data_IF_406772503800
#
_entry.id   IF_406772503800
#
_cell.length_a   1.000
_cell.length_b   1.000
_cell.length_c   1.000
_cell.angle_alpha   90.00
_cell.angle_beta   90.00
_cell.angle_gamma   90.00
#
_symmetry.space_group_name_H-M   'P 1'
#
loop_
_entity.id
_entity.type
_entity.pdbx_description
1 polymer ?
#
# COMPACT_ATOMS: atom_id res chain seq x y z
N UNK A 1 17.45 -20.58 19.10
CA UNK A 1 18.32 -19.60 18.11
C UNK A 1 18.65 -18.24 18.50
N UNK A 2 20.02 -17.96 18.92
CA UNK A 2 20.48 -16.93 18.87
C UNK A 2 20.00 -15.60 18.37
N UNK A 3 18.78 -14.37 19.16
CA UNK A 3 18.95 -13.30 18.13
C UNK A 3 20.25 -12.68 18.17
N UNK A 4 20.19 -12.10 17.03
CA UNK A 4 21.86 -11.38 16.85
C UNK A 4 21.72 -9.70 17.63
N UNK A 5 22.57 -9.50 18.28
CA UNK A 5 22.93 -7.90 19.00
C UNK A 5 22.66 -6.94 18.72
N UNK A 6 21.78 -6.13 18.70
CA UNK A 6 22.08 -4.72 18.19
C UNK A 6 23.14 -4.15 17.71
N UNK A 7 24.23 -4.41 18.53
CA UNK A 7 25.72 -3.76 18.43
C UNK A 7 26.03 -4.50 17.06
N UNK A 8 25.84 -5.08 16.53
CA UNK A 8 26.10 -5.41 14.95
C UNK A 8 25.44 -4.96 13.87
N UNK A 9 24.10 -4.62 14.09
CA UNK A 9 23.38 -3.65 12.88
C UNK A 9 23.92 -2.07 12.80
N UNK A 10 24.42 -1.63 13.73
CA UNK A 10 25.33 -0.47 13.68
C UNK A 10 26.80 -0.56 12.96
N UNK A 11 27.33 -2.14 12.86
CA UNK A 11 28.22 -1.80 11.97
C UNK A 11 28.43 -2.42 10.36
N UNK A 12 27.05 -2.40 10.19
CA UNK A 12 26.99 -2.56 8.92
C UNK A 12 26.44 -1.60 8.16
N UNK A 13 25.44 -0.42 8.70
CA UNK A 13 25.82 1.02 8.00
C UNK A 13 26.66 1.95 8.11
N UNK A 14 27.73 1.44 9.34
CA UNK A 14 28.92 2.07 9.43
C UNK A 14 30.12 1.57 8.66
N UNK A 15 29.69 0.38 8.27
CA UNK A 15 30.76 0.08 7.21
C UNK A 15 30.34 0.39 5.18
N UNK A 16 29.45 0.96 5.44
CA UNK A 16 28.97 1.38 4.01
C UNK A 16 28.88 3.20 4.36
N UNK A 17 28.96 3.67 5.79
CA UNK A 17 29.35 5.00 5.27
C UNK A 17 31.35 4.92 5.26
N UNK A 18 31.92 3.72 5.55
CA UNK A 18 33.21 4.21 5.41
C UNK A 18 33.39 3.63 3.94
N UNK A 19 32.79 2.76 3.98
CA UNK A 19 33.07 2.46 2.06
C UNK A 19 32.76 3.50 0.71
N UNK A 20 31.70 4.84 1.31
CA UNK A 20 31.50 5.46 0.77
C UNK A 20 32.35 6.66 0.91
N UNK A 21 33.17 6.49 1.68
CA UNK A 21 34.05 7.33 2.01
C UNK A 21 34.98 8.30 1.38
N UNK A 22 34.82 9.49 0.56
CA UNK A 22 35.45 10.36 -0.02
C UNK A 22 36.09 10.98 0.92
N UNK A 23 37.33 10.32 1.48
CA UNK A 23 37.40 11.43 2.66
C UNK A 23 38.82 11.66 1.83
N UNK A 24 38.75 13.15 1.61
CA UNK A 24 39.53 14.24 0.81
C UNK A 24 40.38 14.66 2.15
N UNK A 25 41.10 15.12 2.71
CA UNK A 25 41.66 15.84 3.82
C UNK A 25 41.27 15.65 5.40
N UNK A 26 40.86 14.68 5.45
CA UNK A 26 40.33 14.44 6.90
C UNK A 26 38.78 14.61 7.28
N UNK A 27 37.95 15.56 6.50
CA UNK A 27 36.70 15.67 6.64
C UNK A 27 35.74 14.81 6.18
N UNK A 28 34.92 14.62 6.64
CA UNK A 28 33.66 13.50 6.79
C UNK A 28 32.84 14.23 6.32
N UNK A 29 32.40 14.10 4.90
CA UNK A 29 31.26 14.98 4.08
C UNK A 29 30.19 14.24 4.73
N UNK A 30 29.90 12.97 5.16
CA UNK A 30 28.64 12.56 5.81
C UNK A 30 28.30 12.88 6.98
N UNK A 31 29.05 14.03 7.86
CA UNK A 31 28.54 14.40 8.75
C UNK A 31 27.26 15.51 8.63
N UNK A 32 26.28 15.29 9.48
CA UNK A 32 24.63 15.40 9.55
C UNK A 32 25.13 17.24 9.39
N UNK A 33 25.85 17.79 9.77
CA UNK A 33 25.57 19.26 9.74
C UNK A 33 26.56 19.90 8.28
N UNK A 34 26.95 18.40 7.15
CA UNK A 34 27.14 19.26 5.85
C UNK A 34 26.31 18.35 4.61
N UNK A 35 25.09 17.66 5.38
CA UNK A 35 24.17 17.37 4.66
C UNK A 35 23.52 17.92 4.26
N UNK A 36 22.86 18.15 2.63
CA UNK A 36 21.48 19.28 2.51
C UNK A 36 20.35 18.79 3.03
N UNK A 37 19.70 19.44 3.77
CA UNK A 37 18.07 19.46 4.17
C UNK A 37 17.61 18.10 3.52
N UNK A 38 17.26 18.29 2.18
CA UNK A 38 16.76 16.70 2.30
C UNK A 38 17.33 15.33 2.34
N UNK A 39 18.63 15.22 2.33
CA UNK A 39 19.54 13.89 2.38
C UNK A 39 19.37 14.00 4.19
N UNK A 40 19.47 14.78 5.25
CA UNK A 40 19.09 15.31 6.33
C UNK A 40 17.94 14.17 6.89
N UNK A 41 16.29 14.82 6.01
CA UNK A 41 15.54 14.12 6.06
C UNK A 41 15.15 12.52 5.24
N UNK A 42 16.20 12.12 4.72
CA UNK A 42 16.40 10.67 4.39
C UNK A 42 17.12 9.97 5.18
N UNK A 43 18.33 10.27 5.50
CA UNK A 43 18.66 9.41 6.52
C UNK A 43 17.88 9.43 7.77
N UNK A 44 17.56 10.77 8.58
CA UNK A 44 16.27 10.54 9.46
C UNK A 44 14.70 9.78 9.19
N UNK A 45 14.60 9.32 8.32
CA UNK A 45 13.33 8.24 7.73
C UNK A 45 14.05 7.19 7.27
N UNK A 46 15.14 6.93 7.11
CA UNK A 46 15.99 5.59 7.17
C UNK A 46 16.39 4.81 8.63
N UNK A 47 16.37 5.83 9.13
CA UNK A 47 16.56 5.54 10.90
C UNK A 47 15.37 5.43 11.32
N UNK A 48 14.26 5.70 11.76
CA UNK A 48 13.05 5.75 11.74
C UNK A 48 12.33 4.10 11.17
N UNK A 49 13.20 4.03 9.77
CA UNK A 49 12.12 2.46 9.48
C UNK A 49 12.64 1.43 9.77
N UNK A 50 13.72 1.78 9.97
CA UNK A 50 14.73 0.49 10.57
C UNK A 50 14.73 0.11 11.42
N UNK A 51 14.66 1.40 12.62
CA UNK A 51 14.06 0.92 14.21
C UNK A 51 12.88 0.42 14.41
N UNK A 52 12.03 1.00 13.57
CA UNK A 52 10.61 0.65 13.95
C UNK A 52 9.81 0.19 12.49
N UNK A 53 10.58 -1.14 12.32
CA UNK A 53 9.79 -1.61 11.05
C UNK A 53 8.71 -2.56 11.45
N UNK A 54 8.76 -3.29 12.92
CA UNK A 54 8.15 -4.49 13.51
C UNK A 54 6.68 -3.99 13.40
N UNK A 55 6.33 -2.71 14.05
CA UNK A 55 4.28 -2.44 13.66
C UNK A 55 4.21 -2.55 12.39
N UNK A 56 4.66 -1.67 11.61
CA UNK A 56 4.61 -1.70 10.12
C UNK A 56 3.91 -3.50 9.36
N UNK A 57 4.77 -4.18 9.72
CA UNK A 57 5.28 -5.27 9.38
C UNK A 57 4.21 -6.25 10.37
N UNK A 58 3.61 -6.26 12.01
CA UNK A 58 2.54 -6.55 11.95
C UNK A 58 1.44 -5.84 11.92
N UNK A 59 1.18 -5.44 11.17
CA UNK A 59 0.17 -4.52 10.79
C UNK A 59 -0.65 -4.88 9.25
N UNK A 60 0.64 -5.54 8.47
CA UNK A 60 0.46 -5.58 7.46
C UNK A 60 -0.07 -7.06 7.25
N UNK A 61 0.66 -7.74 8.04
CA UNK A 61 0.83 -9.14 8.41
C UNK A 61 -0.68 -9.70 9.07
N UNK A 62 -0.76 -8.57 10.18
CA UNK A 62 -2.48 -9.36 10.66
C UNK A 62 -3.51 -9.04 9.75
N UNK A 63 -3.53 -7.89 8.80
CA UNK A 63 -4.23 -7.56 8.25
C UNK A 63 -4.72 -8.69 7.21
N UNK A 64 -3.68 -9.21 6.61
CA UNK A 64 -3.55 -10.58 5.78
C UNK A 64 -3.95 -11.62 6.35
N UNK A 65 -3.64 -11.93 7.40
CA UNK A 65 -4.11 -13.21 8.39
C UNK A 65 -5.79 -13.05 8.73
N UNK A 66 -5.91 -11.86 8.76
CA UNK A 66 -8.02 -11.47 9.11
C UNK A 66 -8.52 -11.90 7.44
N UNK A 67 -7.93 -11.16 6.71
CA UNK A 67 -8.53 -11.37 4.81
C UNK A 67 -8.34 -13.01 4.73
N UNK A 68 -7.14 -13.61 4.86
CA UNK A 68 -7.49 -15.12 4.57
C UNK A 68 -7.82 -15.46 5.63
N UNK A 69 -8.28 -15.41 6.58
CA UNK A 69 -9.60 -16.36 7.34
C UNK A 69 -10.46 -15.86 7.74
N UNK A 70 -10.81 -14.90 6.83
CA UNK A 70 -12.48 -15.04 6.67
C UNK A 70 -12.77 -15.68 4.92
N UNK A 71 -12.20 -15.84 3.90
CA UNK A 71 -11.75 -16.02 2.99
C UNK A 71 -11.58 -17.50 3.29
N UNK A 72 -10.84 -18.22 4.05
CA UNK A 72 -10.78 -19.66 4.30
C UNK A 72 -12.33 -20.08 4.96
N UNK A 73 -13.14 -19.34 6.08
CA UNK A 73 -14.04 -19.91 6.80
C UNK A 73 -15.44 -19.54 5.92
N UNK A 74 -15.17 -18.46 4.46
CA UNK A 74 -16.14 -18.81 3.13
C UNK A 74 -16.24 -20.03 2.42
N UNK A 75 -14.80 -19.98 2.33
CA UNK A 75 -14.62 -21.67 0.67
C UNK A 75 -15.57 -22.76 1.98
N UNK A 76 -14.38 -23.02 3.41
CA UNK A 76 -15.13 -24.26 3.30
C UNK A 76 -15.95 -24.47 4.58
N UNK A 77 -16.84 -23.30 4.85
CA UNK A 77 -17.65 -23.50 5.79
C UNK A 77 -19.30 -22.80 5.45
N UNK A 78 -19.11 -21.81 4.10
CA UNK A 78 -20.15 -21.09 3.66
C UNK A 78 -20.37 -21.02 2.06
N UNK A 79 -19.39 -22.37 1.96
CA UNK A 79 -19.73 -22.30 -0.01
C UNK A 79 -19.23 -21.36 -0.62
N UNK A 80 -18.61 -19.93 -0.43
CA UNK A 80 -18.43 -19.04 -1.06
C UNK A 80 -19.93 -17.76 -0.25
N UNK A 81 -20.77 -18.33 0.26
CA UNK A 81 -21.65 -17.58 -0.06
C UNK A 81 -21.77 -16.06 0.04
N UNK A 82 -20.13 -15.43 0.62
CA UNK A 82 -20.18 -14.62 1.15
C UNK A 82 -20.11 -13.33 -0.16
N UNK A 83 -19.75 -13.95 -1.68
CA UNK A 83 -19.52 -13.06 -2.42
C UNK A 83 -21.48 -12.54 -3.29
N UNK A 84 -22.11 -13.38 -2.90
CA UNK A 84 -23.66 -12.49 -2.88
C UNK A 84 -23.79 -11.19 -2.02
N UNK A 85 -22.50 -11.07 -1.21
CA UNK A 85 -23.23 -10.00 -0.45
C UNK A 85 -22.47 -8.82 -1.04
N UNK A 86 -21.53 -8.94 -1.79
CA UNK A 86 -20.61 -8.40 -2.57
C UNK A 86 -21.51 -8.03 -4.21
N UNK A 87 -22.94 -7.38 -4.50
CA UNK A 87 -23.03 -7.74 -5.55
C UNK A 87 -23.96 -6.61 -5.76
N UNK A 88 -23.72 -5.39 -6.66
CA UNK A 88 -23.22 -3.67 -6.64
C UNK A 88 -25.13 -3.46 -7.11
N UNK A 89 -25.61 -2.43 -6.16
CA UNK A 89 -27.28 -1.95 -6.06
C UNK A 89 -28.33 -3.18 -6.09
N UNK A 90 -28.25 -4.21 -4.90
CA UNK A 90 -28.45 -5.20 -4.00
C UNK A 90 -29.00 -4.16 -2.77
N UNK A 91 -29.94 -5.35 -2.29
CA UNK A 91 -30.57 -4.55 -0.67
C UNK A 91 -30.02 -4.92 0.24
N UNK A 92 -28.56 -5.16 0.60
CA UNK A 92 -27.35 -5.40 1.28
C UNK A 92 -27.08 -4.16 1.56
N UNK A 93 -27.30 -3.60 0.61
CA UNK A 93 -26.82 -1.86 0.61
C UNK A 93 -25.72 -1.49 0.64
N UNK A 94 -24.75 -0.17 1.44
CA UNK A 94 -23.99 0.34 1.36
C UNK A 94 -23.00 -0.86 2.50
N UNK A 95 -23.51 -1.76 2.96
CA UNK A 95 -22.71 -2.80 4.21
C UNK A 95 -22.23 -3.52 3.29
N UNK A 96 -22.09 -3.53 1.69
CA UNK A 96 -21.26 -4.23 0.73
C UNK A 96 -20.25 -3.83 0.63
N UNK A 97 -19.74 -2.05 1.02
CA UNK A 97 -18.67 -1.77 0.60
C UNK A 97 -17.59 -1.91 1.31
N UNK A 98 -17.59 -1.75 2.97
CA UNK A 98 -16.35 -2.35 3.82
C UNK A 98 -16.31 -3.79 3.85
N UNK A 99 -17.21 -5.00 2.94
CA UNK A 99 -16.80 -6.14 2.64
C UNK A 99 -16.60 -6.60 1.70
N UNK A 100 -16.69 -5.84 0.63
CA UNK A 100 -15.98 -6.07 -0.96
C UNK A 100 -14.82 -6.14 -0.94
N UNK A 101 -13.79 -5.42 -0.73
CA UNK A 101 -12.11 -5.82 -0.33
C UNK A 101 -11.89 -7.18 0.22
N UNK A 102 -12.44 -7.37 1.09
CA UNK A 102 -12.00 -8.74 2.22
C UNK A 102 -12.40 -9.79 1.65
N UNK A 103 -13.25 -10.22 0.51
CA UNK A 103 -13.72 -11.36 -0.18
C UNK A 103 -13.24 -11.74 -1.08
N UNK A 104 -12.98 -13.01 -1.50
CA UNK A 104 -11.94 -13.19 -2.72
C UNK A 104 -12.98 -14.65 -3.45
N UNK A 105 -12.76 -14.74 -4.42
CA UNK A 105 -13.17 -16.09 -5.38
C UNK A 105 -12.79 -17.33 -4.83
N UNK A 106 -11.18 -17.54 -5.02
CA UNK A 106 -10.46 -18.33 -4.95
C UNK A 106 -9.35 -17.97 -4.42
N UNK A 107 -8.36 -18.81 -3.84
CA UNK A 107 -6.90 -18.70 -3.06
C UNK A 107 -5.90 -17.99 -4.09
N UNK A 108 -5.92 -18.14 -5.34
CA UNK A 108 -4.67 -17.79 -6.46
C UNK A 108 -5.19 -15.99 -6.31
N UNK A 109 -6.78 -15.55 -6.81
CA UNK A 109 -6.61 -14.53 -6.40
C UNK A 109 -6.38 -13.48 -5.30
N UNK A 110 -6.31 -14.21 -4.27
CA UNK A 110 -6.77 -13.69 -2.63
C UNK A 110 -4.93 -13.53 -2.88
N UNK A 111 -4.18 -14.68 -3.15
CA UNK A 111 -2.53 -14.78 -3.19
C UNK A 111 -1.88 -13.43 -3.89
N UNK A 112 -2.55 -13.40 -5.43
CA UNK A 112 -2.17 -12.28 -6.23
C UNK A 112 -2.21 -11.08 -5.49
N UNK A 113 -3.33 -10.73 -4.86
CA UNK A 113 -3.72 -9.31 -3.99
C UNK A 113 -3.06 -9.38 -3.02
N UNK A 114 -2.70 -10.78 -2.27
CA UNK A 114 -1.64 -10.58 -1.20
C UNK A 114 -0.53 -10.18 -0.76
N UNK A 115 0.31 -10.70 -2.36
CA UNK A 115 1.44 -10.20 -2.92
C UNK A 115 1.41 -8.41 -2.95
N UNK A 116 1.16 -7.71 -3.97
CA UNK A 116 0.67 -6.74 -4.36
C UNK A 116 0.46 -5.85 -3.15
N UNK A 117 -0.88 -5.91 -2.06
CA UNK A 117 -0.83 -5.32 -1.02
C UNK A 117 0.10 -5.29 -0.31
N UNK A 118 1.03 -6.41 0.27
CA UNK A 118 2.26 -6.35 0.90
C UNK A 118 3.16 -5.48 0.30
N UNK A 119 3.48 -5.59 -0.74
CA UNK A 119 4.93 -4.91 -1.66
C UNK A 119 4.30 -3.25 -1.45
N UNK A 120 3.33 -2.92 -2.02
CA UNK A 120 2.76 -1.75 -2.30
C UNK A 120 2.25 -0.81 -0.78
N UNK A 121 1.96 -1.17 -0.16
CA UNK A 121 0.93 -1.05 1.48
C UNK A 121 2.81 -0.75 2.07
N UNK A 122 3.52 -2.09 1.83
CA UNK A 122 4.71 -1.36 2.54
C UNK A 122 5.35 -0.25 2.21
N UNK A 123 5.86 -0.14 1.33
CA UNK A 123 6.06 1.42 0.23
C UNK A 123 5.13 2.42 0.96
N UNK A 124 4.42 2.22 1.41
CA UNK A 124 2.73 3.25 1.60
C UNK A 124 3.86 3.69 3.05
N UNK A 125 3.38 2.38 3.65
CA UNK A 125 3.95 2.06 5.37
C UNK A 125 4.94 3.18 5.70
N UNK A 126 6.04 3.07 4.49
CA UNK A 126 7.46 4.06 4.97
C UNK A 126 7.33 5.40 5.01
N UNK A 127 5.62 5.95 4.88
CA UNK A 127 5.30 7.26 5.02
C UNK A 127 4.67 7.19 6.59
N UNK A 128 4.48 5.85 7.17
CA UNK A 128 4.24 5.98 8.67
C UNK A 128 2.19 5.08 8.66
N UNK A 129 2.12 4.79 9.62
CA UNK A 129 1.10 3.75 9.73
C UNK A 129 -0.03 4.82 9.58
N UNK A 130 -0.36 6.20 10.59
CA UNK A 130 -1.62 6.96 9.85
C UNK A 130 -1.66 7.44 8.61
N UNK A 131 -0.98 7.65 7.53
CA UNK A 131 -0.76 7.60 6.78
C UNK A 131 -1.44 6.60 5.95
N UNK A 132 -1.12 5.49 6.21
CA UNK A 132 -1.25 3.89 5.62
C UNK A 132 -2.68 3.76 5.62
N UNK A 133 -3.42 4.06 7.11
CA UNK A 133 -4.91 4.13 7.06
C UNK A 133 -5.45 5.14 6.35
N UNK A 134 -4.90 6.02 6.37
CA UNK A 134 -5.86 7.05 5.53
C UNK A 134 -5.99 7.12 4.32
N UNK A 135 -4.86 6.56 3.67
CA UNK A 135 -4.90 6.05 2.29
C UNK A 135 -5.63 4.99 2.09
N UNK A 136 -5.16 3.83 2.69
CA UNK A 136 -6.20 2.59 2.25
C UNK A 136 -7.77 3.10 2.38
N UNK A 137 -8.19 3.60 3.79
CA UNK A 137 -9.89 4.05 3.93
C UNK A 137 -10.07 4.86 2.92
N UNK A 138 -9.27 5.91 2.52
CA UNK A 138 -9.64 6.59 1.14
C UNK A 138 -10.11 5.97 -0.01
N UNK A 139 -8.91 4.71 -0.17
CA UNK A 139 -9.15 4.50 -1.68
C UNK A 139 -10.02 2.81 -1.51
N UNK A 140 -10.31 2.60 -0.62
CA UNK A 140 -11.57 1.45 -0.19
C UNK A 140 -12.93 1.80 -0.10
N UNK A 141 -12.98 3.10 -0.17
CA UNK A 141 -14.55 3.62 0.25
C UNK A 141 -14.53 4.11 -1.47
N UNK A 142 -13.70 4.92 -2.25
CA UNK A 142 -14.06 5.28 -3.77
C UNK A 142 -14.27 4.51 -4.52
N UNK A 143 -13.29 3.21 -4.27
CA UNK A 143 -13.35 2.01 -4.88
C UNK A 143 -14.45 1.22 -4.86
N UNK A 144 -14.88 0.72 -3.79
CA UNK A 144 -15.97 0.04 -3.05
C UNK A 144 -17.26 0.89 -3.41
N UNK A 145 -17.44 1.91 -3.12
CA UNK A 145 -18.84 2.78 -3.34
C UNK A 145 -18.81 3.06 -5.48
N UNK A 146 -17.66 3.92 -5.93
CA UNK A 146 -17.56 3.87 -7.43
C UNK A 146 -17.96 2.45 -7.86
N UNK A 147 -17.15 1.12 -7.33
CA UNK A 147 -18.58 -0.29 -7.92
C UNK A 147 -19.65 -0.31 -7.91
N UNK A 148 -20.05 0.08 -6.91
CA UNK A 148 -21.06 -0.14 -6.12
C UNK A 148 -22.37 0.41 -7.00
N UNK A 149 -22.12 1.51 -7.62
CA UNK A 149 -22.54 2.38 -8.10
C UNK A 149 -22.40 2.28 -9.62
N UNK A 150 -21.59 2.37 -10.31
CA UNK A 150 -21.11 2.05 -12.14
C UNK A 150 -20.70 0.92 -12.29
N UNK A 151 -20.82 -0.23 -11.80
CA UNK A 151 -20.29 -1.78 -12.44
C UNK A 151 -21.61 -2.70 -12.48
N UNK A 152 -21.50 -3.39 -13.46
CA UNK A 152 -22.39 -4.14 -13.61
C UNK A 152 -23.56 -4.83 -12.30
N UNK A 153 -24.16 -5.29 -12.53
CA UNK A 153 -25.02 -6.18 -11.10
C UNK A 153 -24.98 -7.70 -11.02
N UNK A 154 -23.62 -7.45 -11.12
CA UNK A 154 -22.94 -9.01 -10.77
C UNK A 154 -22.00 -8.91 -9.76
N UNK A 155 -21.69 -10.71 -9.05
CA UNK A 155 -20.75 -9.97 -8.02
C UNK A 155 -19.40 -9.51 -8.01
N UNK A 156 -19.09 -8.75 -7.15
CA UNK A 156 -17.64 -7.91 -7.54
C UNK A 156 -16.94 -7.98 -5.79
N UNK A 157 -15.95 -8.21 -5.96
CA UNK A 157 -15.10 -8.94 -4.78
C UNK A 157 -14.18 -8.84 -4.92
N UNK A 158 -13.02 -8.62 -3.98
CA UNK A 158 -11.76 -8.79 -4.09
C UNK A 158 -10.65 -7.06 -3.36
N UNK A 159 -9.73 -6.96 -2.94
CA UNK A 159 -8.84 -6.10 -2.82
C UNK A 159 -7.98 -5.49 -3.96
N UNK A 160 -8.79 -5.94 -5.45
CA UNK A 160 -7.60 -5.63 -6.49
C UNK A 160 -7.63 -4.06 -6.36
N UNK A 161 -9.43 -3.19 -6.35
CA UNK A 161 -8.95 -1.81 -6.17
C UNK A 161 -8.49 -1.51 -5.35
N UNK A 162 -8.08 -1.76 -4.39
CA UNK A 162 -7.06 -1.28 -3.43
C UNK A 162 -5.83 -1.53 -3.70
N UNK A 163 -5.09 -2.20 -4.43
CA UNK A 163 -3.93 -2.39 -5.07
C UNK A 163 -3.87 -1.13 -6.29
N UNK A 164 -4.65 -0.97 -7.06
CA UNK A 164 -4.70 -0.17 -7.82
C UNK A 164 -4.65 1.12 -7.49
N UNK A 165 -5.59 1.70 -6.47
CA UNK A 165 -5.40 2.67 -5.35
C UNK A 165 -3.96 3.02 -4.99
N UNK A 166 -3.33 2.05 -4.48
CA UNK A 166 -2.01 1.98 -3.81
C UNK A 166 -0.86 1.85 -5.07
N UNK A 167 -1.00 1.69 -6.12
CA UNK A 167 -0.20 1.60 -7.42
C UNK A 167 -0.55 3.51 -8.10
N UNK A 168 -1.29 3.75 -8.14
CA UNK A 168 -1.48 5.26 -8.99
C UNK A 168 -1.18 5.99 -7.37
N UNK A 169 -1.34 6.05 -6.08
CA UNK A 169 -0.78 6.56 -4.98
C UNK A 169 1.24 6.94 -5.35
N UNK A 170 1.53 5.98 -5.27
CA UNK A 170 2.76 5.52 -4.98
C UNK A 170 3.24 5.88 -6.86
N UNK A 171 2.62 5.56 -7.55
CA UNK A 171 3.02 6.52 -8.76
C UNK A 171 3.03 8.04 -9.10
N UNK A 172 1.78 9.14 -8.65
CA UNK A 172 1.66 10.03 -8.57
C UNK A 172 2.38 10.89 -7.61
N UNK A 173 2.48 10.26 -5.93
CA UNK A 173 2.49 11.15 -5.24
C UNK A 173 4.18 11.98 -5.62
N UNK A 174 5.10 11.15 -6.53
CA UNK A 174 6.29 12.18 -6.83
C UNK A 174 5.88 13.42 -7.55
N UNK A 175 4.44 13.57 -8.09
CA UNK A 175 4.66 15.10 -8.65
C UNK A 175 4.27 16.29 -7.16
N UNK A 176 3.78 15.66 -6.40
CA UNK A 176 2.91 16.69 -5.68
C UNK A 176 4.46 16.79 -4.15
N UNK A 177 4.96 15.54 -4.13
CA UNK A 177 5.85 15.03 -2.62
C UNK A 177 7.10 15.96 -3.53
N UNK A 178 7.68 16.13 -4.41
CA UNK A 178 8.46 16.33 -5.34
C UNK A 178 9.98 16.19 -4.65
N UNK A 179 10.00 14.82 -4.10
CA UNK A 179 11.25 14.91 -3.76
C UNK A 179 11.48 13.48 -4.73
N UNK A 180 12.73 12.76 -4.13
CA UNK A 180 13.36 12.02 -4.93
C UNK A 180 13.14 10.48 -4.27
N UNK A 181 12.78 10.42 -3.07
CA UNK A 181 12.39 9.13 -2.79
C UNK A 181 11.07 8.77 -3.25
N UNK A 182 9.87 9.91 -3.38
CA UNK A 182 9.03 9.57 -4.20
C UNK A 182 8.67 9.01 -5.71
N UNK A 183 9.84 9.75 -6.32
CA UNK A 183 10.24 9.88 -7.46
C UNK A 183 10.81 7.68 -7.85
N UNK A 184 11.96 7.98 -6.86
CA UNK A 184 11.95 6.14 -6.96
C UNK A 184 10.87 5.36 -6.24
N UNK A 185 10.32 5.71 -5.90
CA UNK A 185 8.85 4.60 -5.31
C UNK A 185 8.22 4.90 -6.54
N UNK A 186 7.66 5.37 -7.42
CA UNK A 186 7.08 5.60 -8.43
C UNK A 186 7.86 4.44 -9.59
N UNK A 187 9.11 4.90 -9.85
CA UNK A 187 9.80 3.88 -10.82
C UNK A 187 9.85 2.12 -10.56
N UNK A 188 10.03 2.15 -8.85
CA UNK A 188 9.92 1.06 -8.38
C UNK A 188 8.43 0.21 -8.95
N UNK A 189 7.14 0.77 -8.54
CA UNK A 189 6.17 0.31 -9.17
C UNK A 189 5.90 -0.02 -10.35
N UNK A 190 5.99 1.13 -11.06
CA UNK A 190 6.36 0.68 -12.99
C UNK A 190 7.13 -0.47 -13.66
N UNK A 191 8.15 -0.62 -12.67
CA UNK A 191 8.57 -1.97 -12.99
C UNK A 191 8.36 -3.20 -12.35
N UNK A 192 7.55 -3.14 -11.49
CA UNK A 192 6.77 -4.04 -10.23
C UNK A 192 5.71 -4.95 -11.35
N UNK A 193 4.78 -4.21 -11.97
CA UNK A 193 3.97 -4.37 -12.86
C UNK A 193 3.22 -3.08 -13.62
N UNK A 194 4.00 -3.05 -14.62
CA UNK A 194 3.58 -1.76 -15.79
C UNK A 194 2.51 -2.52 -16.48
N UNK A 195 2.00 -3.56 -16.75
CA UNK A 195 0.66 -4.36 -17.31
C UNK A 195 -0.27 -3.63 -16.10
N UNK A 196 0.16 -3.00 -15.43
CA UNK A 196 -1.57 -2.84 -14.44
C UNK A 196 -2.21 -1.55 -15.03
N UNK A 197 -1.19 -0.84 -15.53
CA UNK A 197 -1.73 0.37 -16.30
C UNK A 197 -3.25 -0.28 -17.97
N UNK A 198 -2.08 -1.58 -18.67
CA UNK A 198 -2.86 -1.85 -19.76
C UNK A 198 -4.23 -2.27 -19.23
N UNK A 199 -4.10 -3.52 -17.97
CA UNK A 199 -5.53 -3.81 -17.54
C UNK A 199 -6.57 -2.90 -16.62
N UNK A 200 -6.18 -1.87 -16.87
CA UNK A 200 -7.63 -0.41 -16.43
C UNK A 200 -8.10 -0.41 -18.06
N UNK A 201 -7.70 -1.20 -19.02
CA UNK A 201 -8.54 -1.14 -19.88
C UNK A 201 -8.95 -2.16 -20.52
N UNK A 202 -8.83 -3.17 -20.12
CA UNK A 202 -9.27 -4.90 -20.50
C UNK A 202 -10.04 -5.38 -19.32
N UNK A 203 -11.18 -5.77 -19.66
CA UNK A 203 -12.28 -6.70 -18.89
C UNK A 203 -12.06 -7.52 -18.71
N UNK A 204 -12.01 -8.58 -17.33
CA UNK A 204 -12.36 -9.78 -16.88
C UNK A 204 -13.16 -10.34 -16.24
N UNK A 205 -13.61 -11.80 -16.70
CA UNK A 205 -14.75 -11.98 -16.04
C UNK A 205 -14.86 -11.93 -14.88
N UNK A 206 -13.76 -11.81 -14.13
CA UNK A 206 -13.62 -12.08 -12.54
C UNK A 206 -13.86 -11.13 -11.63
N UNK A 207 -12.93 -9.75 -12.00
CA UNK A 207 -12.84 -8.91 -12.29
C UNK A 207 -13.55 -7.49 -12.50
N UNK A 208 -13.91 -6.35 -11.73
CA UNK A 208 -14.98 -5.30 -12.20
C UNK A 208 -13.42 -4.41 -13.21
N UNK A 209 -13.59 -3.88 -14.24
CA UNK A 209 -13.23 -2.79 -14.56
C UNK A 209 -13.20 -1.35 -14.06
N UNK A 210 -14.31 -1.67 -13.43
CA UNK A 210 -15.01 -0.49 -12.63
C UNK A 210 -14.14 -0.13 -11.29
N UNK A 211 -14.21 -1.63 -10.76
CA UNK A 211 -13.25 -1.60 -9.19
C UNK A 211 -12.12 -1.17 -9.54
N UNK A 212 -11.39 -1.67 -10.51
CA UNK A 212 -9.68 -1.14 -10.67
C UNK A 212 -9.41 0.68 -11.00
N UNK A 213 -11.09 1.00 -11.48
CA UNK A 213 -10.66 2.21 -12.21
C UNK A 213 -11.08 3.00 -11.22
N UNK A 214 -12.45 2.66 -10.48
CA UNK A 214 -12.32 3.30 -8.99
C UNK A 214 -10.92 3.45 -7.41
N UNK A 215 -10.40 2.38 -8.14
CA UNK A 215 -9.64 2.30 -6.92
C UNK A 215 -8.28 3.15 -7.20
N UNK A 216 -7.90 3.24 -8.77
CA UNK A 216 -7.11 4.21 -9.54
C UNK A 216 -7.19 5.47 -9.07
N UNK A 217 -8.39 5.95 -9.44
CA UNK A 217 -9.10 7.53 -8.80
C UNK A 217 -9.01 7.68 -7.61
N UNK A 218 -9.09 6.96 -6.46
CA UNK A 218 -9.06 6.72 -4.79
C UNK A 218 -7.78 6.50 -4.41
N UNK A 219 -6.57 6.41 -5.05
CA UNK A 219 -5.32 6.52 -4.96
C UNK A 219 -5.15 8.17 -5.23
N UNK A 220 -5.14 8.34 -6.11
CA UNK A 220 -5.49 9.92 -7.24
C UNK A 220 -5.82 11.08 -6.13
N UNK A 221 -7.17 10.69 -5.64
CA UNK A 221 -8.13 11.28 -4.49
C UNK A 221 -7.13 11.14 -2.90
N UNK A 222 -6.70 10.31 -2.85
CA UNK A 222 -6.02 10.06 -1.47
C UNK A 222 -4.80 11.12 -0.97
N UNK A 223 -3.86 11.38 -2.54
CA UNK A 223 -2.58 12.26 -2.39
C UNK A 223 -3.66 13.81 -1.75
N UNK A 224 -4.79 14.01 -2.39
CA UNK A 224 -5.35 15.52 -2.40
C UNK A 224 -5.63 15.51 -0.87
N UNK A 225 -6.44 14.46 -0.26
CA UNK A 225 -6.86 14.30 0.86
C UNK A 225 -6.16 14.30 2.36
N UNK A 226 -4.97 13.63 1.47
CA UNK A 226 -4.21 13.45 3.09
C UNK A 226 -3.94 14.57 3.81
N UNK A 227 -3.17 15.30 3.06
CA UNK A 227 -2.66 16.19 4.24
C UNK A 227 -4.05 16.83 5.44
N UNK A 228 -4.97 17.21 4.32
CA UNK A 228 -5.78 17.46 5.62
C UNK A 228 -6.38 16.92 6.20
N UNK A 229 -6.37 15.37 6.35
CA UNK A 229 -7.55 14.29 7.19
C UNK A 229 -6.10 14.30 8.14
N UNK A 230 -4.57 14.15 7.77
CA UNK A 230 -3.49 14.06 8.72
C UNK A 230 -3.57 14.80 9.29
N UNK A 231 -3.89 16.51 9.40
CA UNK A 231 -3.99 17.41 10.17
C UNK A 231 -5.44 17.19 11.39
N UNK A 232 -6.30 16.51 10.63
CA UNK A 232 -7.55 16.52 11.51
C UNK A 232 -7.39 15.22 12.71
N UNK A 233 -6.34 14.24 12.49
CA UNK A 233 -6.13 12.81 13.18
C UNK A 233 -4.88 13.81 14.64
N UNK A 234 -4.46 14.69 13.99
CA UNK A 234 -3.27 15.40 15.20
C UNK A 234 -3.91 16.26 15.86
N UNK A 235 -4.98 16.86 15.71
CA UNK A 235 -5.31 18.15 16.17
C UNK A 235 -6.84 17.80 17.30
#
# INVERSE_FOLDING_TARGET
>A
MRFMEPSMMTSGLQTIYDLAGLKLGGFNFLEPQFLPPQFMAATRYSREVITNWQPRFVLLRDILIVVWGINLINWVLLGGALRQLCVPRRTIGLISVPITPLVHDDPDHLFGNSLYFFIFGWLILLRGIPDFLIITLVIALVDSLGTWIFAEPRPNFGASGIVYGYFSFLLFSSFFDRDIISLLLAIVVILLDWAMLRRLFVNSPNTSLEGHMFGFFGGILAIFLLPTLRAALIS
#
